data_IF_066345827302
#
_entry.id   IF_066345827302
#
_cell.length_a   1.000
_cell.length_b   1.000
_cell.length_c   1.000
_cell.angle_alpha   90.00
_cell.angle_beta   90.00
_cell.angle_gamma   90.00
#
_symmetry.space_group_name_H-M   'P 1'
#
loop_
_entity.id
_entity.type
_entity.pdbx_description
1 polymer ?
#
# COMPACT_ATOMS: atom_id res chain seq x y z
N UNK A 1 -5.84 31.87 -13.77
CA UNK A 1 -6.92 31.65 -13.12
C UNK A 1 -6.32 30.33 -11.95
N UNK A 2 -7.40 30.17 -10.81
CA UNK A 2 -7.02 29.56 -9.94
C UNK A 2 -7.49 28.26 -10.92
N UNK A 3 -6.66 27.11 -10.44
CA UNK A 3 -6.61 25.48 -11.09
C UNK A 3 -8.66 25.11 -10.60
N UNK A 4 -8.72 25.47 -9.23
CA UNK A 4 -10.33 25.17 -8.64
C UNK A 4 -11.23 25.66 -9.26
N UNK A 5 -11.29 26.72 -10.11
CA UNK A 5 -12.30 27.65 -10.83
C UNK A 5 -12.42 26.84 -12.42
N UNK A 6 -11.44 26.55 -12.57
CA UNK A 6 -11.53 25.70 -14.08
C UNK A 6 -12.68 24.22 -13.69
N UNK A 7 -11.54 23.85 -12.79
CA UNK A 7 -12.29 22.22 -12.03
C UNK A 7 -13.41 22.51 -11.79
N UNK A 8 -14.07 23.38 -11.34
CA UNK A 8 -15.35 23.15 -11.32
C UNK A 8 -16.16 23.30 -12.32
N UNK A 9 -15.96 24.01 -13.46
CA UNK A 9 -16.52 24.45 -14.90
C UNK A 9 -16.59 23.57 -15.20
N UNK A 10 -15.48 22.36 -15.49
CA UNK A 10 -14.84 20.79 -15.87
C UNK A 10 -15.72 19.91 -14.94
N UNK A 11 -16.28 20.29 -13.99
CA UNK A 11 -17.40 19.35 -13.42
C UNK A 11 -18.83 19.47 -13.64
N UNK A 12 -18.99 20.81 -13.55
CA UNK A 12 -20.67 21.57 -14.43
C UNK A 12 -20.72 20.67 -15.74
N UNK A 13 -19.82 21.13 -16.89
CA UNK A 13 -20.05 20.41 -17.95
C UNK A 13 -19.89 19.53 -18.17
N UNK A 14 -19.02 18.26 -17.41
CA UNK A 14 -19.10 16.90 -17.19
C UNK A 14 -20.89 16.19 -16.70
N UNK A 15 -21.28 17.13 -15.92
CA UNK A 15 -22.70 17.18 -15.23
C UNK A 15 -23.64 17.12 -16.33
N UNK A 16 -23.57 17.73 -17.77
CA UNK A 16 -24.32 18.01 -18.06
C UNK A 16 -25.36 19.49 -17.70
N UNK A 17 -24.98 19.94 -16.94
CA UNK A 17 -25.67 21.10 -16.44
C UNK A 17 -25.35 22.52 -16.78
N UNK A 18 -26.37 23.29 -16.91
CA UNK A 18 -26.08 24.62 -17.33
C UNK A 18 -25.74 25.73 -16.20
N UNK A 19 -25.03 26.90 -15.85
CA UNK A 19 -24.51 27.86 -14.87
C UNK A 19 -26.11 27.81 -14.17
N UNK A 20 -27.15 28.02 -14.98
CA UNK A 20 -28.08 28.34 -14.35
C UNK A 20 -28.90 27.46 -13.32
N UNK A 21 -28.62 25.77 -13.73
CA UNK A 21 -29.20 25.03 -13.10
C UNK A 21 -28.15 25.14 -11.59
N UNK A 22 -26.59 25.01 -11.97
CA UNK A 22 -25.79 24.91 -10.70
C UNK A 22 -26.13 26.55 -9.84
N UNK A 23 -26.56 27.70 -10.23
CA UNK A 23 -26.72 28.59 -9.76
C UNK A 23 -27.80 27.99 -8.94
N UNK A 24 -29.03 27.57 -9.38
CA UNK A 24 -30.06 27.19 -8.16
C UNK A 24 -29.68 26.51 -6.72
N UNK A 25 -29.11 25.53 -7.55
CA UNK A 25 -28.52 24.20 -6.35
C UNK A 25 -27.61 24.83 -5.38
N UNK A 26 -26.93 25.52 -6.07
CA UNK A 26 -25.52 25.79 -5.01
C UNK A 26 -26.40 27.19 -3.87
N UNK A 27 -27.30 27.58 -4.50
CA UNK A 27 -28.13 29.09 -4.07
C UNK A 27 -27.61 29.92 -3.97
N UNK A 28 -26.35 30.77 -5.33
CA UNK A 28 -25.89 31.47 -5.79
C UNK A 28 -27.00 32.47 -7.02
N UNK A 29 -26.16 32.98 -7.23
CA UNK A 29 -26.77 33.81 -8.11
C UNK A 29 -25.63 33.17 -9.84
N UNK A 30 -26.47 33.31 -10.97
CA UNK A 30 -25.80 32.63 -11.74
C UNK A 30 -24.40 34.09 -12.22
N UNK A 31 -24.62 34.99 -12.26
CA UNK A 31 -23.27 35.82 -12.69
C UNK A 31 -22.40 35.26 -11.69
N UNK A 32 -22.42 35.06 -10.11
CA UNK A 32 -21.60 35.10 -9.08
C UNK A 32 -21.10 33.22 -10.10
N UNK A 33 -21.90 32.57 -9.91
CA UNK A 33 -21.43 31.05 -10.32
C UNK A 33 -20.28 31.63 -12.11
N UNK A 34 -21.08 32.36 -12.73
CA UNK A 34 -19.91 32.94 -14.28
C UNK A 34 -18.61 33.43 -13.28
N UNK A 35 -18.98 34.50 -12.70
CA UNK A 35 -17.60 35.05 -11.90
C UNK A 35 -16.25 34.10 -11.05
N UNK A 36 -16.95 33.13 -10.30
CA UNK A 36 -16.57 31.85 -9.73
C UNK A 36 -15.74 31.04 -10.77
N UNK A 37 -15.96 30.69 -11.72
CA UNK A 37 -15.51 29.39 -13.03
C UNK A 37 -14.85 30.70 -14.02
N UNK A 38 -15.06 32.00 -14.16
CA UNK A 38 -14.17 32.72 -14.80
C UNK A 38 -12.31 33.00 -13.85
N UNK A 39 -12.51 32.64 -12.18
CA UNK A 39 -11.60 32.82 -11.49
C UNK A 39 -11.11 34.51 -10.87
N UNK A 40 -12.69 35.51 -11.36
CA UNK A 40 -12.76 36.94 -10.97
C UNK A 40 -13.98 37.05 -9.87
N UNK A 41 -14.33 35.96 -8.90
CA UNK A 41 -14.79 35.41 -8.20
C UNK A 41 -13.85 34.69 -6.96
N UNK A 42 -13.30 34.83 -5.67
CA UNK A 42 -13.32 33.78 -4.69
C UNK A 42 -14.00 33.25 -4.25
N UNK A 43 -14.21 31.92 -3.79
CA UNK A 43 -15.15 31.26 -3.27
C UNK A 43 -14.92 30.98 -1.77
N UNK A 44 -15.96 30.87 -1.31
CA UNK A 44 -16.04 30.47 0.77
C UNK A 44 -15.63 29.08 0.77
N UNK A 45 -15.48 28.66 1.80
CA UNK A 45 -15.87 27.57 2.62
C UNK A 45 -17.05 27.01 2.77
N UNK A 46 -17.66 27.45 2.96
CA UNK A 46 -19.61 27.25 2.88
C UNK A 46 -19.94 27.15 1.04
N UNK A 47 -19.66 28.18 0.30
CA UNK A 47 -19.66 28.04 -1.12
C UNK A 47 -19.44 26.79 -1.91
N UNK A 48 -17.92 26.57 -1.27
CA UNK A 48 -17.23 25.16 -1.88
C UNK A 48 -17.84 23.89 -1.06
N UNK A 49 -18.66 24.05 0.08
CA UNK A 49 -18.80 22.62 0.43
C UNK A 49 -20.89 22.42 -0.48
N UNK A 50 -21.15 23.59 -0.65
CA UNK A 50 -22.63 23.26 -1.66
C UNK A 50 -22.47 23.10 -2.78
N UNK A 51 -21.02 23.52 -3.54
CA UNK A 51 -20.59 22.72 -4.69
C UNK A 51 -20.35 21.27 -4.22
N UNK A 52 -19.66 21.04 -3.56
CA UNK A 52 -18.73 19.65 -3.61
C UNK A 52 -20.34 18.92 -3.18
N UNK A 53 -21.46 18.95 -2.71
CA UNK A 53 -22.79 18.52 -2.16
C UNK A 53 -23.19 18.18 -4.02
N UNK A 54 -23.36 19.23 -5.14
CA UNK A 54 -23.96 19.56 -5.83
C UNK A 54 -23.07 18.43 -6.95
N UNK A 55 -21.82 18.35 -7.00
CA UNK A 55 -21.25 17.43 -7.72
C UNK A 55 -20.61 15.74 -7.15
N UNK A 56 -21.22 15.89 -6.18
CA UNK A 56 -21.23 14.53 -5.36
C UNK A 56 -19.74 14.25 -5.16
N UNK A 57 -18.40 15.50 -5.01
CA UNK A 57 -17.22 15.32 -4.15
C UNK A 57 -17.33 15.44 -2.96
N UNK A 58 -16.01 15.03 -2.65
CA UNK A 58 -15.61 16.09 -0.79
C UNK A 58 -15.10 17.25 -1.26
N UNK A 59 -15.40 18.50 -0.42
CA UNK A 59 -14.54 19.96 -0.33
C UNK A 59 -13.14 19.48 -0.45
N UNK A 60 -12.31 18.77 -0.14
CA UNK A 60 -10.75 18.33 -0.04
C UNK A 60 -10.58 18.00 -1.57
N UNK A 61 -11.04 16.80 -2.59
CA UNK A 61 -11.72 16.69 -3.73
C UNK A 61 -11.69 18.07 -4.84
N UNK A 62 -12.05 19.08 -4.28
CA UNK A 62 -12.24 19.98 -5.52
C UNK A 62 -11.39 21.31 -5.21
N UNK A 63 -10.25 21.01 -3.78
CA UNK A 63 -9.39 21.48 -3.71
C UNK A 63 -8.20 20.98 -4.16
N UNK A 64 -8.00 19.56 -4.39
CA UNK A 64 -6.64 18.91 -4.86
C UNK A 64 -6.45 19.41 -6.21
N UNK A 65 -5.51 19.66 -7.24
CA UNK A 65 -5.41 19.95 -8.63
C UNK A 65 -6.14 18.66 -8.90
N UNK A 66 -6.76 19.43 -10.46
CA UNK A 66 -6.90 18.47 -11.22
C UNK A 66 -6.36 17.49 -11.86
N UNK A 67 -6.56 16.50 -11.65
CA UNK A 67 -5.90 15.08 -12.04
C UNK A 67 -5.95 15.30 -13.52
N UNK A 68 -4.82 15.30 -14.13
CA UNK A 68 -4.79 16.16 -15.62
C UNK A 68 -6.02 14.40 -16.22
N UNK A 69 -6.41 15.27 -17.36
CA UNK A 69 -8.15 14.90 -18.51
C UNK A 69 -7.13 13.79 -19.16
N UNK A 70 -8.19 13.12 -18.95
CA UNK A 70 -7.60 11.53 -20.36
C UNK A 70 -6.95 11.75 -21.73
N UNK A 71 -6.70 12.75 -22.30
CA UNK A 71 -6.23 13.02 -23.59
C UNK A 71 -4.69 12.73 -24.00
N UNK A 72 -3.97 13.40 -22.73
CA UNK A 72 -2.62 13.28 -23.11
C UNK A 72 -1.68 11.91 -22.42
N UNK A 73 -2.81 11.11 -22.16
CA UNK A 73 -1.83 9.59 -21.55
C UNK A 73 -0.86 9.05 -21.90
N UNK A 74 -0.58 8.89 -23.23
CA UNK A 74 0.60 8.92 -23.98
C UNK A 74 2.01 9.17 -24.05
N UNK A 75 1.54 10.22 -23.83
CA UNK A 75 2.81 11.75 -23.35
C UNK A 75 3.55 11.35 -21.74
N UNK A 76 2.19 11.18 -20.99
CA UNK A 76 2.22 11.20 -19.24
C UNK A 76 2.96 9.82 -18.92
N UNK A 77 2.72 8.61 -19.78
CA UNK A 77 3.39 7.14 -19.07
C UNK A 77 4.77 7.43 -19.75
N UNK A 78 5.17 8.02 -20.17
CA UNK A 78 7.06 7.89 -21.05
C UNK A 78 7.36 9.22 -19.96
N UNK A 79 6.87 10.22 -19.71
CA UNK A 79 7.60 10.52 -18.92
C UNK A 79 7.59 10.12 -17.64
N UNK A 80 6.68 9.58 -16.76
CA UNK A 80 6.73 8.98 -15.51
C UNK A 80 7.52 8.07 -15.65
N UNK A 81 7.60 6.99 -16.70
CA UNK A 81 8.62 6.08 -16.12
C UNK A 81 9.95 6.78 -16.68
N UNK A 82 10.12 7.72 -17.29
CA UNK A 82 11.63 8.71 -17.11
C UNK A 82 11.91 9.31 -15.90
N UNK A 83 11.15 9.73 -15.07
CA UNK A 83 11.29 10.39 -13.87
C UNK A 83 11.59 9.35 -12.64
N UNK A 84 10.85 7.85 -12.83
CA UNK A 84 11.14 7.04 -11.99
C UNK A 84 12.31 6.26 -12.72
N UNK A 85 13.06 6.23 -13.54
CA UNK A 85 14.26 5.86 -14.11
C UNK A 85 15.44 6.47 -13.50
N UNK A 86 15.17 7.65 -13.67
CA UNK A 86 16.38 9.30 -13.08
C UNK A 86 16.33 9.10 -11.70
N UNK A 87 15.16 8.50 -10.68
CA UNK A 87 14.85 9.24 -9.36
C UNK A 87 15.47 7.39 -8.93
N UNK A 88 15.37 6.74 -9.59
CA UNK A 88 16.39 5.44 -9.25
C UNK A 88 17.87 5.53 -9.75
N UNK A 89 18.35 6.66 -10.12
CA UNK A 89 19.97 6.77 -10.61
C UNK A 89 20.47 6.27 -11.83
N UNK A 90 21.40 7.24 -12.56
CA UNK A 90 21.56 6.81 -13.71
C UNK A 90 22.83 5.48 -13.84
N UNK A 91 23.13 5.17 -12.74
CA UNK A 91 24.05 3.59 -12.68
C UNK A 91 23.27 2.70 -12.62
N UNK A 92 21.79 2.76 -12.76
CA UNK A 92 20.86 1.49 -13.08
C UNK A 92 21.45 0.86 -14.46
N UNK A 93 22.60 0.28 -14.85
CA UNK A 93 22.70 -0.60 -15.89
C UNK A 93 22.29 -1.82 -15.98
N UNK A 94 21.02 -1.97 -15.86
CA UNK A 94 20.00 -3.01 -15.88
C UNK A 94 19.54 -2.93 -16.84
N UNK A 95 19.62 -3.32 -18.56
CA UNK A 95 19.31 -3.38 -19.67
C UNK A 95 17.63 -3.40 -19.65
N UNK A 96 17.06 -3.94 -18.70
CA UNK A 96 15.68 -4.41 -19.19
C UNK A 96 14.82 -3.75 -18.01
N UNK A 97 15.26 -2.81 -17.12
CA UNK A 97 14.71 -2.65 -16.49
C UNK A 97 13.23 -1.57 -16.59
N UNK A 98 13.59 -0.57 -18.01
CA UNK A 98 12.86 0.08 -18.17
C UNK A 98 11.31 -0.57 -19.26
N UNK A 99 12.03 -1.99 -20.12
CA UNK A 99 11.13 -2.69 -20.94
C UNK A 99 10.38 -3.27 -19.70
N UNK A 100 10.88 -3.74 -18.65
CA UNK A 100 9.86 -4.28 -17.23
C UNK A 100 8.98 -3.68 -16.78
N UNK A 101 9.43 -2.31 -16.70
CA UNK A 101 8.08 -1.12 -16.24
C UNK A 101 7.38 -0.73 -17.06
N UNK A 102 7.59 -0.60 -18.50
CA UNK A 102 7.01 -0.61 -19.69
C UNK A 102 6.14 -1.89 -19.93
N UNK A 103 6.51 -2.97 -19.45
CA UNK A 103 5.54 -3.86 -20.26
C UNK A 103 4.64 -4.70 -18.70
N UNK A 104 5.00 -4.19 -17.72
CA UNK A 104 3.84 -3.83 -16.40
C UNK A 104 3.24 -2.61 -16.45
N UNK A 105 3.28 -1.71 -17.20
CA UNK A 105 2.09 -0.83 -17.38
C UNK A 105 0.99 -0.80 -18.55
N UNK A 106 1.52 -2.09 -19.31
CA UNK A 106 0.73 -2.25 -20.77
C UNK A 106 0.16 -3.28 -20.43
N UNK A 107 0.48 -3.98 -19.55
CA UNK A 107 -0.41 -5.28 -18.20
C UNK A 107 -1.75 -4.47 -17.21
N UNK A 108 -1.04 -3.84 -17.08
CA UNK A 108 -1.93 -3.68 -16.08
C UNK A 108 -3.04 -2.33 -16.45
N UNK A 109 -2.69 -2.08 -17.74
CA UNK A 109 -3.53 -1.23 -18.84
C UNK A 109 -4.67 -2.15 -19.75
N UNK A 110 -4.07 -3.19 -19.73
CA UNK A 110 -4.92 -4.32 -20.67
C UNK A 110 -5.84 -4.92 -19.69
N UNK A 111 -5.67 -5.18 -18.37
CA UNK A 111 -6.47 -5.64 -17.14
C UNK A 111 -7.30 -4.32 -17.15
N UNK A 112 -6.85 -2.88 -16.60
CA UNK A 112 -8.25 -2.31 -16.85
C UNK A 112 -9.22 -2.24 -17.47
N UNK A 113 -8.72 -2.43 -18.80
CA UNK A 113 -9.86 -2.33 -20.29
C UNK A 113 -10.50 -3.56 -20.17
N UNK A 114 -10.18 -4.79 -19.51
CA UNK A 114 -11.04 -6.27 -19.98
C UNK A 114 -11.95 -5.84 -18.21
N UNK A 115 -12.08 -5.17 -17.28
CA UNK A 115 -12.39 -5.37 -15.85
C UNK A 115 -13.65 -4.14 -16.47
N UNK A 116 -13.72 -2.88 -17.42
CA UNK A 116 -14.48 -2.10 -17.88
C UNK A 116 -15.36 -2.79 -18.68
N UNK A 117 -14.80 -3.79 -19.89
CA UNK A 117 -15.49 -4.80 -20.56
C UNK A 117 -16.13 -5.71 -20.52
N UNK A 118 -15.92 -6.07 -19.12
CA UNK A 118 -16.95 -7.13 -18.34
C UNK A 118 -17.47 -6.70 -17.17
N UNK A 119 -17.61 -5.17 -17.31
CA UNK A 119 -18.82 -4.49 -16.41
C UNK A 119 -17.91 -4.88 -14.68
N UNK A 120 -16.89 -5.38 -14.45
CA UNK A 120 -16.81 -5.66 -13.30
C UNK A 120 -16.35 -4.66 -12.60
N UNK A 121 -17.41 -4.01 -11.48
CA UNK A 121 -17.33 -2.68 -10.69
C UNK A 121 -16.04 -2.99 -9.76
N UNK A 122 -15.10 -1.53 -10.06
CA UNK A 122 -14.07 -1.43 -9.43
C UNK A 122 -14.26 -0.24 -8.32
N UNK A 123 -13.91 -1.04 -7.27
CA UNK A 123 -14.31 -0.16 -6.14
C UNK A 123 -12.78 0.64 -6.28
N UNK A 124 -13.12 1.62 -6.67
CA UNK A 124 -11.68 2.86 -6.66
C UNK A 124 -10.98 2.87 -5.65
N UNK A 125 -9.73 3.83 -5.75
CA UNK A 125 -8.74 3.84 -4.43
C UNK A 125 -9.47 5.20 -3.56
N UNK A 126 -10.87 5.59 -4.46
CA UNK A 126 -11.59 6.64 -3.06
C UNK A 126 -12.16 6.02 -1.50
N UNK A 127 -12.06 4.60 -1.75
CA UNK A 127 -12.27 3.95 -0.51
C UNK A 127 -11.49 3.99 0.43
N UNK A 128 -10.13 4.22 0.69
CA UNK A 128 -9.21 4.19 0.76
C UNK A 128 -8.72 5.62 1.83
N UNK A 129 -9.66 5.66 2.93
CA UNK A 129 -9.68 6.90 3.56
C UNK A 129 -8.47 6.89 4.90
N UNK A 130 -7.19 7.78 4.33
CA UNK A 130 -6.77 7.73 5.72
C UNK A 130 -5.80 9.16 5.06
N UNK A 131 -6.36 10.61 5.44
CA UNK A 131 -5.69 11.91 5.36
C UNK A 131 -4.95 12.14 6.64
N UNK A 132 -4.17 11.76 7.24
CA UNK A 132 -3.32 12.24 8.59
C UNK A 132 -2.57 13.50 8.16
N UNK A 133 -2.82 14.77 9.49
CA UNK A 133 -1.89 15.46 9.65
C UNK A 133 -0.57 15.49 8.27
N UNK A 134 0.58 16.25 8.71
CA UNK A 134 1.99 16.07 7.95
C UNK A 134 2.42 15.51 9.54
N UNK A 135 3.78 14.36 9.54
CA UNK A 135 4.13 14.53 10.71
C UNK A 135 5.27 15.38 11.05
N UNK A 136 5.50 15.89 12.05
CA UNK A 136 6.56 16.90 12.18
C UNK A 136 7.82 16.38 13.13
N UNK A 137 7.96 15.13 13.76
CA UNK A 137 8.87 14.29 14.20
C UNK A 137 8.67 12.58 13.82
N UNK A 138 9.67 12.07 13.85
CA UNK A 138 9.98 10.49 13.88
C UNK A 138 9.16 10.12 15.11
N UNK A 139 8.86 10.70 15.93
CA UNK A 139 8.03 9.81 17.19
C UNK A 139 6.27 9.74 16.35
N UNK A 140 5.99 11.21 15.86
CA UNK A 140 4.76 11.39 15.34
C UNK A 140 4.56 10.33 14.11
N UNK A 141 5.85 10.34 13.09
CA UNK A 141 5.48 9.06 11.98
C UNK A 141 5.03 8.00 12.20
N UNK A 142 5.84 7.47 13.45
CA UNK A 142 5.93 6.20 14.11
C UNK A 142 3.99 5.85 14.53
N UNK A 143 3.98 7.15 15.40
CA UNK A 143 2.41 6.83 15.83
C UNK A 143 1.40 6.95 15.20
N UNK A 144 1.91 7.72 13.80
CA UNK A 144 0.52 7.92 12.67
C UNK A 144 0.91 6.46 11.80
N UNK A 145 1.92 5.94 11.76
CA UNK A 145 1.99 4.88 11.14
C UNK A 145 1.28 3.44 11.91
N UNK A 146 1.46 3.44 13.13
CA UNK A 146 0.57 1.88 13.60
C UNK A 146 -0.82 2.90 13.95
N UNK A 147 -1.05 3.40 14.04
CA UNK A 147 -2.42 4.16 14.42
C UNK A 147 -3.28 3.80 12.92
N UNK A 148 -2.92 3.88 12.34
CA UNK A 148 -3.35 3.54 10.72
C UNK A 148 -3.00 2.22 10.35
N UNK A 149 -2.27 1.51 10.85
CA UNK A 149 -2.37 0.05 11.13
C UNK A 149 -3.45 -0.51 11.21
N UNK A 150 -3.64 -0.10 12.65
CA UNK A 150 -4.88 -0.43 13.68
C UNK A 150 -5.93 -0.37 12.66
N UNK A 151 -6.32 1.10 12.46
CA UNK A 151 -7.57 0.92 11.89
C UNK A 151 -7.62 0.61 10.37
N UNK A 152 -6.51 -0.20 9.54
CA UNK A 152 -6.93 -0.63 8.50
C UNK A 152 -6.86 -1.52 8.49
N UNK A 153 -6.51 -2.48 9.36
CA UNK A 153 -6.61 -4.03 10.30
C UNK A 153 -7.85 -4.20 10.85
N UNK A 154 -8.77 -3.31 11.37
CA UNK A 154 -9.90 -2.84 11.81
C UNK A 154 -10.96 -3.22 10.96
N UNK A 155 -10.51 -2.44 9.67
CA UNK A 155 -11.33 -1.99 8.39
C UNK A 155 -11.41 -3.48 7.38
N UNK A 156 -10.40 -4.05 7.62
CA UNK A 156 -10.84 -5.50 6.75
C UNK A 156 -10.25 -6.32 7.66
N UNK A 157 -11.01 -6.25 8.95
CA UNK A 157 -11.48 -7.43 9.80
C UNK A 157 -10.23 -8.45 10.17
N UNK A 158 -9.40 -8.05 9.85
CA UNK A 158 -7.74 -8.91 10.22
C UNK A 158 -7.50 -9.07 11.52
N UNK A 159 -8.25 -8.58 12.56
CA UNK A 159 -8.18 -8.90 13.78
C UNK A 159 -6.56 -9.03 14.22
N UNK A 160 -6.30 -9.45 15.18
CA UNK A 160 -4.64 -9.38 15.72
C UNK A 160 -4.02 -10.60 15.38
N UNK A 161 -4.53 -11.36 14.70
CA UNK A 161 -3.57 -12.96 13.86
C UNK A 161 -2.28 -12.16 12.71
N UNK A 162 -1.31 -13.37 12.43
CA UNK A 162 -1.09 -12.92 10.99
C UNK A 162 -1.51 -12.96 10.18
N UNK A 163 -1.19 -12.39 8.90
CA UNK A 163 -1.90 -12.13 7.53
C UNK A 163 -1.09 -13.02 6.99
N UNK A 164 -1.94 -14.14 6.54
CA UNK A 164 -1.38 -15.30 5.72
C UNK A 164 -1.29 -14.86 3.92
N UNK A 165 -1.92 -14.47 3.42
CA UNK A 165 -1.68 -13.70 2.27
C UNK A 165 -2.34 -12.20 2.14
N UNK A 166 -1.27 -11.72 1.70
CA UNK A 166 -0.95 -9.88 1.74
C UNK A 166 -1.41 -9.53 0.28
N UNK A 167 -0.62 -10.55 -0.72
CA UNK A 167 -0.88 -10.44 -1.94
C UNK A 167 -2.55 -9.77 -2.39
N UNK A 168 -3.10 -11.51 -1.65
CA UNK A 168 -4.39 -11.09 -1.96
C UNK A 168 -5.46 -10.46 -1.38
N UNK A 169 -5.14 -9.66 -0.20
CA UNK A 169 -5.41 -8.12 0.68
C UNK A 169 -5.25 -7.24 -0.27
N UNK A 170 -4.52 -7.18 -1.17
CA UNK A 170 -3.94 -5.99 -1.93
C UNK A 170 -4.75 -6.22 -3.20
N UNK A 171 -4.71 -7.57 -3.54
CA UNK A 171 -5.89 -7.23 -4.95
C UNK A 171 -7.25 -6.98 -4.50
N UNK A 172 -7.57 -7.49 -3.51
CA UNK A 172 -8.98 -6.96 -2.96
C UNK A 172 -9.46 -5.96 -3.04
N UNK A 173 -8.40 -5.01 -2.87
CA UNK A 173 -8.07 -3.21 -2.87
C UNK A 173 -7.62 -2.94 -4.17
N UNK A 174 -7.79 -3.53 -4.84
CA UNK A 174 -7.50 -3.09 -6.54
C UNK A 174 -6.43 -2.40 -6.40
N UNK A 175 -5.20 -2.76 -5.99
CA UNK A 175 -3.77 -2.39 -5.62
C UNK A 175 -3.23 -3.64 -6.99
N UNK A 176 -2.30 -3.04 -7.72
CA UNK A 176 -1.57 -3.90 -8.80
C UNK A 176 -0.54 -4.06 -7.83
N UNK A 177 -0.44 -5.33 -7.37
CA UNK A 177 0.99 -5.66 -6.83
C UNK A 177 1.68 -7.12 -7.11
N UNK A 178 2.92 -6.46 -7.54
CA UNK A 178 4.24 -7.25 -8.15
C UNK A 178 5.55 -7.47 -7.97
N UNK A 179 6.13 -7.98 -8.79
CA UNK A 179 8.02 -8.42 -8.33
C UNK A 179 8.65 -7.85 -9.74
N UNK A 180 9.83 -7.09 -9.28
CA UNK A 180 10.44 -7.07 -10.46
C UNK A 180 11.81 -7.58 -10.28
N UNK A 181 13.30 -7.66 -11.14
CA UNK A 181 14.43 -7.44 -10.67
C UNK A 181 14.50 -5.73 -10.92
N UNK A 182 15.11 -5.36 -9.96
CA UNK A 182 15.09 -3.67 -9.29
C UNK A 182 17.13 -3.67 -9.24
N UNK A 183 17.50 -2.31 -8.98
CA UNK A 183 18.74 -2.25 -8.41
C UNK A 183 18.38 -2.70 -6.50
N UNK A 184 20.17 -2.92 -6.59
CA UNK A 184 20.33 -3.48 -5.11
C UNK A 184 19.93 -2.34 -4.18
N UNK A 185 19.91 -1.43 -4.00
CA UNK A 185 19.94 0.05 -3.42
C UNK A 185 18.35 0.40 -3.35
N UNK A 186 17.46 -0.22 -3.98
CA UNK A 186 15.97 0.16 -4.11
C UNK A 186 15.05 -1.13 -4.15
N UNK A 187 14.33 -1.01 -2.80
CA UNK A 187 13.59 -1.45 -2.12
C UNK A 187 12.30 -2.27 -3.02
N UNK A 188 11.77 -1.14 -3.21
CA UNK A 188 10.33 -1.16 -4.33
C UNK A 188 10.08 -0.01 -4.98
N UNK A 189 8.72 0.18 -5.42
CA UNK A 189 8.25 1.23 -6.14
C UNK A 189 6.44 0.59 -5.70
N UNK A 190 6.49 2.65 -6.02
CA UNK A 190 5.17 2.88 -5.81
C UNK A 190 4.46 3.96 -7.12
N UNK A 191 3.55 3.58 -8.07
CA UNK A 191 3.09 5.00 -8.67
C UNK A 191 1.28 4.41 -8.91
N UNK A 192 0.87 5.59 -9.27
CA UNK A 192 -0.37 5.89 -10.06
C UNK A 192 -0.98 6.38 -11.12
N UNK A 193 -0.93 5.79 -12.24
CA UNK A 193 -1.62 6.34 -13.43
C UNK A 193 -3.29 6.48 -13.21
N UNK A 194 -3.68 7.46 -13.91
CA UNK A 194 -4.93 7.43 -14.48
C UNK A 194 -6.02 6.08 -15.31
N UNK A 195 -4.52 5.39 -16.03
CA UNK A 195 -5.42 4.21 -17.01
C UNK A 195 -4.79 3.09 -16.15
N UNK A 196 -4.42 2.93 -15.20
CA UNK A 196 -4.15 1.81 -14.26
C UNK A 196 -4.31 1.55 -12.92
N UNK A 197 -4.36 2.49 -12.24
CA UNK A 197 -4.90 2.82 -11.00
C UNK A 197 -3.09 2.70 -10.00
N UNK A 198 -3.51 2.16 -8.93
CA UNK A 198 -2.19 2.10 -8.39
C UNK A 198 -1.59 0.54 -8.45
N UNK A 199 -0.08 0.82 -8.68
CA UNK A 199 0.95 -0.03 -8.80
C UNK A 199 1.52 0.02 -7.52
N UNK A 200 1.95 -1.75 -6.88
CA UNK A 200 3.40 -1.65 -5.87
C UNK A 200 3.94 -2.63 -6.76
N UNK A 201 5.29 -1.96 -6.87
CA UNK A 201 6.65 -3.29 -7.77
C UNK A 201 7.31 -3.58 -6.99
N UNK A 202 7.91 -4.84 -5.90
CA UNK A 202 8.78 -5.28 -4.96
C UNK A 202 9.88 -5.82 -6.12
N UNK A 203 11.01 -5.58 -5.12
CA UNK A 203 12.34 -5.99 -5.44
C UNK A 203 12.31 -7.90 -5.46
N UNK A 204 12.16 -8.43 -6.32
CA UNK A 204 12.36 -9.84 -6.48
C UNK A 204 13.66 -9.97 -5.74
N UNK A 205 14.74 -9.90 -5.90
CA UNK A 205 15.88 -10.18 -4.97
C UNK A 205 15.91 -10.57 -4.04
N UNK A 206 14.72 -9.50 -3.31
CA UNK A 206 14.64 -9.96 -1.19
C UNK A 206 14.30 -11.00 -1.09
N UNK A 207 14.36 -11.30 0.14
CA UNK A 207 13.59 -12.61 0.74
C UNK A 207 12.14 -12.31 0.65
N UNK A 208 11.03 -13.50 0.97
CA UNK A 208 9.98 -13.43 1.40
C UNK A 208 9.62 -12.63 2.26
N UNK A 209 9.98 -12.53 3.37
CA UNK A 209 9.53 -11.79 4.20
C UNK A 209 9.58 -10.19 4.11
N UNK A 210 11.01 -9.82 3.53
CA UNK A 210 11.50 -8.70 2.83
C UNK A 210 10.29 -8.32 2.33
N UNK A 211 10.07 -9.12 0.89
CA UNK A 211 9.09 -8.43 0.09
C UNK A 211 7.56 -8.23 0.97
N UNK A 212 7.15 -8.83 1.48
CA UNK A 212 5.77 -8.85 2.44
C UNK A 212 6.10 -7.39 3.11
N UNK A 213 7.14 -7.07 3.74
CA UNK A 213 7.01 -6.18 4.24
C UNK A 213 7.23 -4.76 3.13
N UNK A 214 7.36 -4.70 2.04
CA UNK A 214 7.65 -3.82 0.76
C UNK A 214 6.43 -3.47 0.63
N UNK A 215 5.65 -4.77 0.28
CA UNK A 215 4.21 -4.83 -0.30
C UNK A 215 3.05 -3.70 1.27
N UNK A 216 3.26 -4.34 1.90
CA UNK A 216 2.66 -3.44 3.36
C UNK A 216 3.08 -2.07 3.14
N UNK A 217 4.57 -1.66 2.90
CA UNK A 217 4.99 -0.83 3.04
C UNK A 217 4.86 0.60 1.94
N UNK A 218 4.70 -0.15 0.71
CA UNK A 218 3.76 0.49 -0.76
C UNK A 218 2.22 0.49 -0.35
N UNK A 219 1.73 -0.37 0.41
CA UNK A 219 0.28 0.21 1.00
C UNK A 219 0.27 1.56 1.43
N UNK A 220 1.17 1.39 2.46
CA UNK A 220 1.29 3.00 3.33
C UNK A 220 1.15 4.40 2.46
N UNK A 221 2.24 3.93 1.56
CA UNK A 221 2.07 5.31 0.38
C UNK A 221 1.15 5.37 -0.26
N UNK A 222 0.18 4.44 -0.83
CA UNK A 222 -0.69 4.38 -0.94
C UNK A 222 -2.02 5.30 -0.22
N UNK A 223 -1.96 5.07 0.90
CA UNK A 223 -2.58 5.61 2.40
C UNK A 223 -2.18 7.08 2.35
N UNK A 224 -1.31 7.51 2.77
CA UNK A 224 -0.87 8.60 2.84
C UNK A 224 -0.27 9.67 2.58
N UNK A 225 0.11 9.03 1.14
CA UNK A 225 0.79 10.14 0.29
C UNK A 225 0.37 9.99 -1.25
N UNK A 226 -0.63 10.45 -1.42
CA UNK A 226 -1.95 10.24 -2.51
C UNK A 226 -1.85 11.42 -3.22
N UNK A 227 -1.22 12.46 -3.67
CA UNK A 227 -0.74 13.48 -3.68
C UNK A 227 0.61 13.47 -4.45
N UNK A 228 1.08 12.56 -4.36
CA UNK A 228 2.56 12.28 -4.86
C UNK A 228 1.73 10.87 -6.36
N UNK A 229 2.68 11.07 -7.35
CA UNK A 229 2.22 9.88 -8.65
C UNK A 229 2.88 9.16 -8.61
N UNK A 230 4.29 9.36 -7.73
CA UNK A 230 5.25 7.75 -7.73
C UNK A 230 6.39 8.39 -6.47
N UNK A 231 6.69 7.00 -6.00
CA UNK A 231 7.64 7.25 -4.72
C UNK A 231 8.22 5.66 -5.04
N UNK A 232 9.99 5.90 -5.22
CA UNK A 232 11.17 4.91 -5.31
C UNK A 232 11.45 5.47 -3.47
N UNK A 233 11.15 3.29 -3.09
CA UNK A 233 12.05 3.42 -2.11
C UNK A 233 13.20 2.80 -2.16
N UNK A 234 14.35 3.49 -1.57
CA UNK A 234 15.38 3.41 -1.32
C UNK A 234 16.16 3.46 0.01
N UNK A 235 17.63 2.58 0.14
CA UNK A 235 18.44 3.03 1.02
C UNK A 235 18.83 4.35 1.55
N UNK A 236 18.78 5.34 0.44
CA UNK A 236 19.37 6.78 0.45
C UNK A 236 18.19 7.56 1.66
N UNK A 237 16.78 7.15 0.93
CA UNK A 237 15.97 8.24 1.85
C UNK A 237 14.56 7.41 2.62
N UNK A 238 15.39 6.14 3.38
CA UNK A 238 14.90 5.74 4.59
C UNK A 238 14.66 6.44 5.88
N UNK A 239 15.09 7.24 5.50
CA UNK A 239 14.96 8.41 6.97
C UNK A 239 14.28 9.33 7.02
N UNK A 240 13.69 9.76 5.81
CA UNK A 240 12.82 11.07 5.74
C UNK A 240 11.32 10.55 6.57
N UNK A 241 10.41 11.65 6.83
CA UNK A 241 9.26 10.88 7.45
C UNK A 241 8.28 10.48 6.64
N UNK A 242 8.33 10.43 5.44
CA UNK A 242 7.08 9.71 4.95
C UNK A 242 7.38 8.19 4.98
N UNK A 243 9.09 7.70 4.50
CA UNK A 243 9.36 6.70 4.66
C UNK A 243 9.21 5.96 6.45
N UNK A 244 9.54 6.64 6.86
CA UNK A 244 9.40 6.19 8.60
C UNK A 244 7.88 5.98 8.85
N UNK A 245 7.09 6.58 8.73
CA UNK A 245 5.56 6.42 9.01
C UNK A 245 5.35 5.40 7.97
N UNK A 246 5.94 5.31 5.94
CA UNK A 246 5.13 3.95 5.60
C UNK A 246 5.76 2.82 6.48
N UNK A 247 7.23 2.91 6.81
CA UNK A 247 7.72 1.25 7.77
C UNK A 247 7.41 1.12 9.11
N UNK A 248 6.96 2.38 9.74
CA UNK A 248 6.15 2.06 11.02
C UNK A 248 4.62 1.29 10.84
N UNK A 249 3.56 1.88 9.80
CA UNK A 249 2.35 1.36 9.50
C UNK A 249 3.11 -0.13 8.98
N UNK A 250 3.51 -0.56 8.07
CA UNK A 250 3.86 -2.08 7.23
C UNK A 250 4.56 -3.12 8.57
N UNK A 251 5.04 -2.24 9.84
CA UNK A 251 5.38 -2.66 11.14
C UNK A 251 4.00 -3.41 11.41
N UNK A 252 3.20 -2.38 12.08
CA UNK A 252 2.03 -2.48 12.51
C UNK A 252 0.85 -3.25 12.25
N UNK A 253 0.92 -3.41 10.69
CA UNK A 253 0.18 -4.32 10.01
C UNK A 253 0.57 -5.56 9.86
N UNK A 254 1.61 -6.27 9.48
CA UNK A 254 1.87 -7.23 9.78
C UNK A 254 2.24 -7.88 10.63
N UNK A 255 3.15 -6.48 12.28
CA UNK A 255 3.11 -7.30 13.64
C UNK A 255 2.24 -6.31 14.35
N UNK A 256 0.95 -6.70 14.79
CA UNK A 256 0.04 -5.74 15.44
C UNK A 256 0.09 -5.75 17.03
N UNK A 257 0.34 -4.88 17.40
CA UNK A 257 0.62 -4.77 19.07
C UNK A 257 -0.23 -5.44 20.05
N UNK A 258 -1.61 -5.62 19.69
CA UNK A 258 -2.14 -6.53 20.22
C UNK A 258 -1.93 -8.08 19.61
N UNK A 259 -1.17 -8.39 19.03
CA UNK A 259 -1.40 -9.47 18.52
C UNK A 259 0.27 -10.19 18.84
N UNK A 260 1.33 -8.94 19.00
CA UNK A 260 2.35 -9.47 19.51
C UNK A 260 2.08 -9.79 20.86
N UNK A 261 1.46 -8.88 21.68
CA UNK A 261 1.51 -8.96 22.88
C UNK A 261 0.95 -10.44 23.80
N UNK A 262 -0.44 -10.53 22.55
CA UNK A 262 -0.83 -12.00 23.05
C UNK A 262 -0.01 -13.28 22.50
N UNK A 263 0.96 -13.21 21.60
CA UNK A 263 1.65 -14.16 21.45
C UNK A 263 2.78 -14.30 22.32
N UNK A 264 3.39 -12.97 22.90
CA UNK A 264 4.74 -12.62 23.72
C UNK A 264 4.24 -13.52 25.62
N UNK A 265 2.94 -13.48 25.93
CA UNK A 265 2.19 -14.08 26.73
C UNK A 265 2.38 -15.31 26.62
N UNK A 266 1.70 -16.12 25.92
CA UNK A 266 1.80 -17.29 25.14
C UNK A 266 2.90 -18.57 25.79
N UNK A 267 3.90 -17.60 24.82
CA UNK A 267 5.32 -18.17 25.42
C UNK A 267 5.83 -18.06 26.57
N UNK A 268 5.22 -17.19 27.82
CA UNK A 268 5.79 -17.10 29.05
C UNK A 268 6.08 -15.41 29.25
N UNK A 269 6.09 -14.74 28.64
CA UNK A 269 6.64 -13.11 28.71
C UNK A 269 5.58 -12.34 29.44
N UNK A 270 5.12 -12.48 30.62
CA UNK A 270 4.02 -12.24 31.22
C UNK A 270 4.37 -10.36 31.89
N UNK A 271 5.65 -9.65 31.61
CA UNK A 271 6.18 -8.36 31.78
C UNK A 271 5.89 -7.69 30.85
N UNK A 272 4.95 -7.39 30.08
CA UNK A 272 4.19 -6.34 29.54
C UNK A 272 3.81 -5.09 30.09
N UNK A 273 4.07 -4.27 30.62
CA UNK A 273 3.74 -3.00 31.21
C UNK A 273 2.13 -2.73 30.66
N UNK A 274 0.59 -3.17 31.40
CA UNK A 274 -0.60 -3.05 30.92
C UNK A 274 -0.64 -1.58 30.35
N UNK A 275 -0.15 -0.40 30.34
CA UNK A 275 -0.41 0.74 30.11
C UNK A 275 -0.57 1.25 28.67
N UNK A 276 -0.24 0.20 27.61
CA UNK A 276 -0.15 0.86 26.52
C UNK A 276 -1.54 0.91 26.01
N UNK A 277 -2.42 -0.10 26.21
CA UNK A 277 -4.16 -0.13 25.54
C UNK A 277 -4.45 1.31 26.27
N UNK A 278 -4.19 1.36 27.25
CA UNK A 278 -4.94 2.74 28.14
C UNK A 278 -4.03 4.29 27.75
N UNK A 279 -2.40 4.06 27.11
CA UNK A 279 -2.17 5.33 26.86
C UNK A 279 -2.35 5.31 25.05
N UNK A 280 -2.99 4.35 24.15
CA UNK A 280 -3.55 5.02 22.92
C UNK A 280 -4.84 5.73 23.31
N UNK A 281 -5.92 4.94 24.34
CA UNK A 281 -6.94 5.51 24.23
C UNK A 281 -6.89 6.82 24.61
N UNK A 282 -6.19 7.28 25.59
CA UNK A 282 -5.93 8.45 26.51
C UNK A 282 -5.86 9.96 25.18
N UNK A 283 -4.60 9.34 24.14
CA UNK A 283 -4.64 10.05 22.94
C UNK A 283 -5.70 10.23 22.10
N UNK A 284 -6.18 9.42 21.98
CA UNK A 284 -7.31 8.95 21.01
C UNK A 284 -8.41 9.75 21.31
N UNK A 285 -8.88 10.39 22.77
CA UNK A 285 -9.95 11.12 23.45
C UNK A 285 -9.62 12.52 23.87
N UNK A 286 -8.56 13.14 23.75
CA UNK A 286 -8.60 14.64 24.66
C UNK A 286 -8.09 15.39 23.63
N UNK A 287 -8.96 15.73 23.34
CA UNK A 287 -9.15 17.27 22.64
C UNK A 287 -9.42 18.64 23.33
N UNK A 288 -9.06 18.03 25.06
CA UNK A 288 -7.97 19.01 25.78
C UNK A 288 -7.60 18.10 27.07
N UNK A 289 -6.53 18.56 27.70
CA UNK A 289 -5.89 18.45 28.86
C UNK A 289 -6.12 18.57 29.99
N UNK A 290 -6.85 18.02 30.50
CA UNK A 290 -7.10 18.05 32.26
C UNK A 290 -5.78 18.93 32.86
N UNK A 291 -6.06 19.82 33.28
CA UNK A 291 -5.06 21.21 34.82
C UNK A 291 -4.91 20.32 35.57
N UNK A 292 -4.80 19.05 36.00
CA UNK A 292 -4.51 18.33 37.13
C UNK A 292 -3.78 17.37 36.64
N UNK A 293 -1.98 17.39 36.82
CA UNK A 293 -1.04 16.24 36.61
C UNK A 293 -1.45 15.18 37.92
N UNK A 294 -2.00 14.38 38.77
CA UNK A 294 -2.00 13.41 39.82
C UNK A 294 -0.83 12.54 39.10
N UNK A 295 0.29 12.23 39.92
CA UNK A 295 1.76 11.52 39.35
C UNK A 295 1.15 10.16 39.83
N UNK A 296 0.70 9.42 39.02
CA UNK A 296 0.65 8.24 39.66
C UNK A 296 1.74 7.33 39.70
N UNK A 297 2.60 7.40 40.93
CA UNK A 297 4.01 6.72 40.55
C UNK A 297 3.29 5.30 40.78
N UNK A 298 3.46 4.05 40.07
CA UNK A 298 3.61 2.98 39.71
C UNK A 298 4.44 2.26 40.64
N UNK A 299 4.67 2.10 42.19
CA UNK A 299 5.34 1.06 42.79
C UNK A 299 5.38 -0.21 42.09
N UNK A 300 6.65 -0.33 41.19
CA UNK A 300 7.33 -2.20 40.47
C UNK A 300 6.93 -2.58 41.68
N UNK A 301 6.32 -3.61 41.93
CA UNK A 301 5.91 -5.10 42.43
C UNK A 301 7.84 -5.66 42.73
N UNK A 302 8.18 -6.10 43.81
CA UNK A 302 9.60 -6.78 43.99
C UNK A 302 9.41 -7.76 43.91
N UNK A 303 10.23 -8.73 42.41
CA UNK A 303 10.35 -9.90 42.02
C UNK A 303 9.54 -10.41 41.13
N UNK A 304 9.80 -9.52 40.17
CA UNK A 304 9.72 -10.28 38.48
C UNK A 304 11.03 -10.40 37.76
N UNK A 305 11.63 -11.37 37.52
CA UNK A 305 13.00 -11.69 37.35
C UNK A 305 12.43 -11.13 35.78
N UNK A 306 13.29 -9.58 35.23
CA UNK A 306 13.21 -9.12 34.07
C UNK A 306 13.94 -10.56 33.14
N UNK A 307 12.97 -11.14 32.60
CA UNK A 307 13.31 -12.10 31.39
C UNK A 307 13.89 -11.57 30.41
N UNK A 308 14.97 -11.28 30.14
CA UNK A 308 15.48 -10.81 28.66
C UNK A 308 14.95 -11.46 27.44
N UNK A 309 14.74 -10.87 26.38
CA UNK A 309 13.78 -11.68 25.66
C UNK A 309 15.67 -12.02 24.37
N UNK A 310 15.40 -13.26 24.30
CA UNK A 310 16.92 -13.81 23.42
C UNK A 310 16.29 -13.99 22.10
N UNK A 311 17.10 -14.07 21.05
CA UNK A 311 17.28 -14.21 19.70
C UNK A 311 16.00 -15.10 19.32
N UNK A 312 16.10 -15.87 20.63
CA UNK A 312 15.09 -17.51 19.95
C UNK A 312 13.85 -16.83 20.26
N UNK A 313 13.27 -15.72 21.22
CA UNK A 313 12.24 -15.69 21.19
C UNK A 313 11.68 -14.28 20.02
N UNK A 314 12.43 -13.94 19.57
CA UNK A 314 12.78 -12.93 18.36
C UNK A 314 12.58 -13.71 17.25
N UNK A 315 12.86 -14.86 17.40
CA UNK A 315 12.73 -15.57 16.10
C UNK A 315 11.39 -16.21 15.64
N UNK A 316 10.79 -16.60 17.08
CA UNK A 316 9.66 -17.63 17.08
C UNK A 316 8.60 -16.35 17.03
N UNK A 317 8.69 -15.31 17.46
CA UNK A 317 7.82 -14.28 16.77
C UNK A 317 7.69 -13.94 15.37
N UNK A 318 8.98 -13.88 14.54
CA UNK A 318 9.25 -13.68 13.66
C UNK A 318 8.82 -14.39 12.66
N UNK A 319 8.85 -16.30 13.29
CA UNK A 319 8.18 -17.16 12.21
C UNK A 319 6.68 -17.03 12.34
N UNK A 320 6.05 -16.86 13.70
CA UNK A 320 4.78 -16.72 13.34
C UNK A 320 4.10 -15.78 12.78
N UNK A 321 4.50 -14.44 13.06
CA UNK A 321 4.19 -13.64 11.91
C UNK A 321 4.30 -13.36 10.52
N UNK A 322 5.50 -14.76 10.17
CA UNK A 322 5.96 -14.02 8.71
C UNK A 322 6.79 -13.29 8.39
N UNK A 323 7.46 -12.90 9.29
CA UNK A 323 8.42 -11.65 9.35
C UNK A 323 10.29 -11.69 9.56
N UNK A 324 10.69 -10.47 9.47
CA UNK A 324 12.37 -10.83 9.71
C UNK A 324 12.82 -10.12 11.58
N UNK A 325 13.65 -10.83 11.80
CA UNK A 325 13.55 -11.16 13.16
C UNK A 325 13.54 -9.47 13.36
N UNK A 326 14.69 -9.00 12.49
CA UNK A 326 15.14 -7.20 12.46
C UNK A 326 13.55 -6.76 12.54
N UNK A 327 12.86 -6.94 12.06
CA UNK A 327 11.60 -6.48 12.28
C UNK A 327 10.69 -6.64 13.48
N UNK A 328 10.86 -7.64 13.72
CA UNK A 328 9.71 -8.21 15.53
C UNK A 328 10.69 -6.97 16.33
N UNK A 329 12.33 -7.08 16.32
CA UNK A 329 13.43 -6.35 17.44
C UNK A 329 13.01 -4.92 17.24
N UNK A 330 12.31 -4.08 15.76
CA UNK A 330 12.30 -3.08 15.94
C UNK A 330 10.94 -2.62 16.01
N UNK A 331 10.04 -3.61 15.56
CA UNK A 331 8.40 -3.24 16.62
C UNK A 331 8.52 -2.94 17.91
N UNK A 332 9.62 -3.95 18.77
CA UNK A 332 9.82 -4.39 19.98
C UNK A 332 10.16 -2.65 20.63
N UNK A 333 11.24 -2.21 20.13
CA UNK A 333 11.79 -0.80 20.06
C UNK A 333 10.73 0.32 20.03
N UNK A 334 10.21 0.13 18.90
CA UNK A 334 9.33 0.90 18.65
C UNK A 334 7.96 1.46 19.79
N UNK A 335 7.32 -0.13 20.16
CA UNK A 335 6.84 -0.46 21.43
C UNK A 335 7.38 -0.38 22.97
N UNK A 336 8.50 0.67 23.21
CA UNK A 336 9.22 0.60 24.05
C UNK A 336 9.17 -1.03 25.02
N UNK A 337 9.31 -2.03 24.29
CA UNK A 337 9.86 -3.24 25.21
C UNK A 337 11.19 -3.49 24.92
N UNK A 338 11.75 -3.21 24.03
CA UNK A 338 13.38 -3.33 23.86
C UNK A 338 13.95 -1.68 23.92
N UNK A 339 14.92 -1.99 24.83
CA UNK A 339 16.09 -0.74 24.67
C UNK A 339 16.40 -0.53 23.47
N UNK A 340 17.11 0.42 22.61
CA UNK A 340 17.99 1.15 21.61
C UNK A 340 19.32 -0.28 21.53
N UNK A 341 19.85 -0.30 22.70
CA UNK A 341 21.28 -1.05 22.94
C UNK A 341 20.33 -2.78 22.61
N UNK A 342 19.27 -2.68 23.21
CA UNK A 342 19.04 -4.52 23.17
C UNK A 342 18.18 -5.09 21.82
N UNK A 343 18.03 -4.10 20.85
CA UNK A 343 17.35 -4.13 19.86
C UNK A 343 18.80 -3.78 18.78
N UNK A 344 19.83 -2.93 18.85
CA UNK A 344 20.83 -2.98 17.69
C UNK A 344 21.93 -4.56 18.37
N UNK A 345 21.69 -4.65 19.91
CA UNK A 345 22.65 -6.23 19.63
C UNK A 345 21.85 -7.36 18.65
N UNK A 346 20.39 -7.60 19.18
CA UNK A 346 19.61 -8.59 18.37
C UNK A 346 19.72 -8.60 16.62
N UNK A 347 19.89 -6.91 16.04
CA UNK A 347 20.22 -6.97 14.92
C UNK A 347 21.48 -7.16 14.54
N UNK A 348 22.57 -7.06 15.60
CA UNK A 348 24.13 -7.39 14.96
C UNK A 348 24.33 -8.08 14.14
N UNK A 349 25.52 -8.74 13.32
CA UNK A 349 25.60 -9.86 12.75
C UNK A 349 25.84 -11.13 13.60
N UNK A 350 26.40 -11.03 15.02
CA UNK A 350 26.42 -11.90 16.35
C UNK A 350 24.74 -12.35 16.75
N UNK A 351 24.00 -11.32 16.85
CA UNK A 351 22.47 -11.24 16.79
C UNK A 351 21.36 -12.50 15.97
N UNK A 352 22.57 -12.27 14.88
CA UNK A 352 21.66 -12.70 13.32
C UNK A 352 21.92 -14.02 13.23
N UNK A 353 22.79 -14.56 13.27
CA UNK A 353 24.07 -15.78 13.44
C UNK A 353 23.12 -16.89 15.17
N UNK A 354 23.05 -15.96 16.14
CA UNK A 354 22.18 -16.50 16.95
C UNK A 354 20.75 -17.16 16.49
N UNK A 355 20.23 -15.79 15.90
CA UNK A 355 18.85 -16.28 15.44
C UNK A 355 19.03 -17.01 14.16
N UNK A 356 19.74 -17.31 13.52
CA UNK A 356 20.18 -18.39 12.24
C UNK A 356 20.10 -19.75 13.13
N UNK A 357 21.25 -19.88 13.83
CA UNK A 357 21.08 -21.14 15.04
C UNK A 357 19.69 -21.81 15.51
N UNK A 358 19.11 -20.97 16.09
CA UNK A 358 17.70 -20.67 16.54
C UNK A 358 16.81 -21.53 15.90
N UNK A 359 16.65 -21.20 14.35
CA UNK A 359 15.86 -21.06 12.79
C UNK A 359 16.35 -22.84 12.51
N UNK A 360 17.39 -22.81 12.95
CA UNK A 360 17.87 -24.58 12.11
C UNK A 360 17.33 -25.52 13.27
N UNK A 361 17.25 -24.79 14.48
CA UNK A 361 16.68 -26.37 15.90
C UNK A 361 15.90 -26.34 15.69
N UNK A 362 14.47 -25.35 14.93
CA UNK A 362 13.30 -25.10 14.45
C UNK A 362 12.57 -25.85 13.44
N UNK A 363 13.65 -25.46 12.52
CA UNK A 363 13.59 -26.19 11.42
C UNK A 363 12.92 -27.73 11.50
N UNK A 364 11.96 -28.38 11.87
CA UNK A 364 11.79 -29.96 11.99
C UNK A 364 10.54 -30.32 10.59
N UNK A 365 10.38 -29.30 10.09
CA UNK A 365 9.06 -29.04 9.03
C UNK A 365 9.78 -28.18 7.63
N UNK A 366 9.80 -29.04 6.89
CA UNK A 366 10.39 -28.33 5.64
C UNK A 366 9.18 -28.23 4.53
N UNK A 367 7.95 -27.80 5.19
CA UNK A 367 6.90 -27.30 3.95
C UNK A 367 6.97 -25.83 4.03
N UNK A 368 7.61 -25.28 3.35
CA UNK A 368 7.06 -23.64 2.56
C UNK A 368 7.81 -23.70 1.28
N UNK A 369 7.36 -24.99 0.59
CA UNK A 369 6.82 -24.27 -0.92
C UNK A 369 5.45 -23.74 -1.29
N UNK A 370 5.48 -22.74 -0.33
CA UNK A 370 4.42 -21.57 -1.18
C UNK A 370 4.82 -20.98 -2.06
N UNK A 371 4.69 -21.81 -3.30
CA UNK A 371 5.08 -20.93 -4.36
C UNK A 371 3.78 -19.62 -4.72
N UNK A 372 4.53 -19.08 -4.27
CA UNK A 372 4.42 -17.18 -4.41
C UNK A 372 3.53 -17.26 -5.55
N UNK A 373 1.98 -17.13 -5.25
CA UNK A 373 0.99 -17.11 -6.18
C UNK A 373 1.17 -15.66 -6.32
N UNK A 374 0.87 -14.78 -7.62
CA UNK A 374 0.77 -13.83 -8.09
C UNK A 374 -0.44 -13.37 -8.54
N UNK A 375 -1.28 -12.59 -7.55
CA UNK A 375 -2.55 -12.64 -7.82
C UNK A 375 -3.21 -11.02 -8.51
N UNK A 376 -2.04 -10.54 -9.36
CA UNK A 376 -2.34 -9.65 -10.31
C UNK A 376 -2.13 -10.17 -11.66
N UNK A 377 -1.48 -11.27 -12.09
CA UNK A 377 -1.14 -11.86 -13.22
C UNK A 377 -2.43 -13.11 -13.30
N UNK A 378 -2.89 -13.71 -12.24
CA UNK A 378 -3.58 -14.47 -11.66
C UNK A 378 -4.97 -13.94 -11.95
N UNK A 379 -5.45 -13.00 -11.63
CA UNK A 379 -6.89 -12.03 -11.97
C UNK A 379 -6.77 -11.95 -13.61
N UNK A 380 -5.35 -11.30 -14.22
CA UNK A 380 -5.22 -10.80 -15.35
C UNK A 380 -6.19 -11.91 -16.12
N UNK A 381 -5.02 -12.98 -16.23
CA UNK A 381 -5.50 -14.70 -17.00
C UNK A 381 -7.21 -15.13 -16.48
N UNK A 382 -7.71 -14.99 -15.26
CA UNK A 382 -8.70 -15.17 -15.11
C UNK A 382 -10.19 -14.26 -15.81
N UNK A 383 -9.47 -12.98 -16.17
CA UNK A 383 -10.35 -12.10 -16.68
C UNK A 383 -10.40 -12.47 -18.25
N UNK A 384 -9.26 -12.86 -18.71
CA UNK A 384 -9.07 -12.90 -20.20
C UNK A 384 -9.51 -14.23 -20.19
N UNK A 385 -9.80 -14.98 -19.22
CA UNK A 385 -10.49 -16.53 -20.11
C UNK A 385 -11.93 -16.27 -19.96
N UNK A 386 -12.73 -15.97 -19.17
CA UNK A 386 -14.11 -15.16 -18.87
C UNK A 386 -14.38 -14.34 -19.98
N UNK A 387 -13.64 -12.69 -20.69
CA UNK A 387 -14.07 -12.05 -21.28
C UNK A 387 -13.82 -12.73 -22.72
N UNK A 388 -13.13 -14.09 -23.08
CA UNK A 388 -13.19 -14.47 -24.33
C UNK A 388 -14.09 -15.64 -24.34
N UNK A 389 -14.61 -15.74 -23.33
CA UNK A 389 -16.06 -16.97 -23.12
C UNK A 389 -17.42 -16.17 -23.68
N UNK A 390 -17.33 -14.89 -23.09
CA UNK A 390 -18.61 -13.59 -24.24
C UNK A 390 -18.20 -13.32 -24.66
N UNK A 391 -17.18 -13.68 -25.65
CA UNK A 391 -16.81 -13.36 -27.04
C UNK A 391 -16.54 -11.49 -27.05
N UNK A 392 -15.57 -10.89 -25.91
CA UNK A 392 -15.46 -9.49 -25.35
C UNK A 392 -14.02 -9.51 -25.95
N UNK A 393 -13.38 -10.53 -25.67
CA UNK A 393 -11.74 -10.78 -25.61
C UNK A 393 -11.23 -11.17 -27.14
N UNK A 394 -10.87 -10.75 -28.01
CA UNK A 394 -10.50 -10.95 -29.59
C UNK A 394 -9.18 -11.84 -29.06
N UNK A 395 -8.50 -12.77 -30.18
CA UNK A 395 -7.73 -13.82 -30.04
C UNK A 395 -6.04 -13.19 -30.15
N UNK A 396 -6.53 -11.80 -31.07
CA UNK A 396 -5.23 -11.41 -31.44
C UNK A 396 -4.71 -10.61 -30.18
N UNK A 397 -5.92 -9.87 -28.91
CA UNK A 397 -5.85 -9.49 -28.07
C UNK A 397 -5.34 -10.73 -26.58
N UNK A 398 -6.11 -11.47 -26.83
CA UNK A 398 -4.96 -12.76 -25.98
C UNK A 398 -3.76 -12.66 -26.25
N UNK A 399 -3.29 -13.22 -27.85
CA UNK A 399 -1.75 -13.19 -28.01
C UNK A 399 -1.01 -12.00 -27.93
N UNK A 400 -1.60 -10.92 -27.68
CA UNK A 400 -0.97 -9.51 -27.22
C UNK A 400 -0.33 -9.78 -25.80
N UNK A 401 -1.21 -10.39 -25.26
CA UNK A 401 -1.52 -10.50 -23.51
C UNK A 401 -0.44 -11.56 -23.15
N UNK A 402 -0.43 -12.68 -23.96
CA UNK A 402 0.14 -13.67 -24.00
C UNK A 402 1.66 -13.73 -23.87
N UNK A 403 2.19 -13.18 -25.03
CA UNK A 403 3.63 -11.96 -25.39
C UNK A 403 4.07 -11.15 -24.32
N UNK A 404 2.98 -10.35 -23.69
CA UNK A 404 3.31 -9.34 -22.51
C UNK A 404 3.87 -10.27 -21.00
N UNK A 405 3.08 -11.37 -21.24
CA UNK A 405 2.90 -12.06 -19.69
C UNK A 405 4.26 -13.11 -19.76
N UNK A 406 5.07 -13.30 -21.32
CA UNK A 406 5.60 -13.98 -21.47
C UNK A 406 5.71 -15.36 -21.47
N UNK A 407 4.05 -15.93 -21.49
CA UNK A 407 3.33 -17.21 -21.56
C UNK A 407 4.34 -18.59 -22.11
N UNK A 408 4.56 -19.78 -22.34
CA UNK A 408 4.56 -21.08 -22.79
C UNK A 408 3.59 -20.42 -23.86
N UNK A 409 4.34 -22.08 -24.73
CA UNK A 409 3.44 -22.03 -25.61
C UNK A 409 1.96 -22.76 -25.36
N UNK A 410 2.34 -23.76 -24.26
CA UNK A 410 1.51 -24.64 -23.65
C UNK A 410 0.37 -23.39 -22.63
N UNK A 411 0.74 -22.64 -22.15
CA UNK A 411 -0.10 -21.93 -21.65
C UNK A 411 -0.74 -20.83 -22.11
N UNK A 412 0.06 -20.50 -23.69
CA UNK A 412 -0.91 -19.83 -24.43
C UNK A 412 -2.31 -20.28 -25.25
N UNK A 413 -1.72 -22.12 -25.70
CA UNK A 413 -2.89 -22.44 -26.07
C UNK A 413 -4.07 -22.79 -24.97
N UNK A 414 -3.61 -23.43 -23.63
CA UNK A 414 -4.60 -23.76 -22.73
C UNK A 414 -5.71 -21.80 -22.70
N UNK A 415 -4.83 -20.57 -22.71
CA UNK A 415 -5.30 -19.71 -22.59
C UNK A 415 -6.76 -19.38 -23.59
N UNK A 416 -6.35 -19.57 -25.32
CA UNK A 416 -7.03 -19.70 -26.29
C UNK A 416 -7.41 -20.85 -26.56
N UNK A 417 -7.55 -22.02 -25.66
CA UNK A 417 -8.61 -22.67 -25.50
C UNK A 417 -8.46 -23.87 -26.84
N UNK A 418 -7.28 -23.87 -27.56
CA UNK A 418 -6.71 -25.10 -28.27
C UNK A 418 -6.25 -26.40 -27.43
N UNK A 419 -6.91 -27.10 -27.30
CA UNK A 419 -6.52 -28.63 -26.65
C UNK A 419 -5.25 -28.67 -27.39
N UNK A 420 -3.97 -28.95 -26.97
CA UNK A 420 -3.34 -29.99 -27.74
C UNK A 420 -4.07 -31.49 -28.50
N UNK A 421 -3.99 -31.25 -29.55
CA UNK A 421 -4.28 -32.48 -30.48
C UNK A 421 -3.29 -33.50 -30.68
N UNK A 422 -1.95 -33.00 -30.42
CA UNK A 422 -0.63 -33.54 -30.87
C UNK A 422 -0.14 -34.91 -29.86
N UNK A 423 -1.11 -34.99 -28.76
CA UNK A 423 -0.75 -36.10 -27.88
C UNK A 423 -1.48 -37.61 -27.89
N UNK A 424 -2.57 -37.90 -29.31
CA UNK A 424 -3.44 -38.70 -29.02
C UNK A 424 -3.35 -39.81 -29.78
N UNK A 425 -2.26 -39.95 -30.89
CA UNK A 425 -2.10 -40.81 -31.95
C UNK A 425 -0.61 -41.65 -31.93
N UNK A 426 -0.47 -41.96 -30.99
CA UNK A 426 0.92 -43.09 -30.76
C UNK A 426 0.12 -44.36 -29.39
N UNK A 427 -1.18 -45.08 -29.89
CA UNK A 427 -1.36 -46.35 -29.51
C UNK A 427 -1.30 -47.14 -30.42
#
# INVERSE_FOLDING_TARGET
MSELNTQLRNLRVESGMSQSEVSHQVGLSRSAVTQIELGRREISAQELGRFAKVFRRSPSALLASPSRTSADLTSDEGTLLEELLRAMGEQTSTPNLAQTLTRLMKISKELTKIEEELEVHVYGPETLGFMGATPRSTWECIHQGYAAAEDERRRLDLGSTPIRDLLEILATLRIRATRAILPESVFGLFFVTNATGPIIVVNESATLEDRRFQFAHGLAHLLFDRDRQWIVCDKKHHAHHHEVRASAFASGILVPPSGLHRYLQSIGWDTLPHQFGRSLEVLANSTNPPANRSRVRATPRPNTIKKELSAFEIFQVATFFGVTTSLVAQSLRNLRHLSENDCNRLTSIEGERQTELAGRAIRLSPDQSVREHDPFISRLLSLVAEGRRRGLVSTDRIELISQLLMLSEDERCHLLGKTDRSKGDQI
#
